data_IF_292506287815
#
_entry.id   IF_292506287815
#
_cell.length_a   1.000
_cell.length_b   1.000
_cell.length_c   1.000
_cell.angle_alpha   90.00
_cell.angle_beta   90.00
_cell.angle_gamma   90.00
#
_symmetry.space_group_name_H-M   'P 1'
#
loop_
_entity.id
_entity.type
_entity.pdbx_description
1 polymer ?
#
# COMPACT_ATOMS: atom_id res chain seq x y z
N UNK A 1 8.29 -5.90 4.83
CA UNK A 1 9.44 -7.00 4.41
C UNK A 1 9.15 -8.34 5.10
N UNK A 2 9.10 -8.06 6.26
CA UNK A 2 8.79 -9.64 6.50
C UNK A 2 7.73 -10.64 6.52
N UNK A 3 6.32 -9.78 6.22
CA UNK A 3 5.31 -10.00 5.33
C UNK A 3 5.15 -10.74 4.17
N UNK A 4 5.73 -9.75 3.12
CA UNK A 4 6.27 -9.72 2.01
C UNK A 4 6.94 -10.94 1.49
N UNK A 5 8.02 -11.49 2.53
CA UNK A 5 8.72 -12.87 2.47
C UNK A 5 7.84 -13.82 2.00
N UNK A 6 6.90 -13.74 2.83
CA UNK A 6 5.56 -14.72 3.29
C UNK A 6 4.36 -14.80 2.27
N UNK A 7 4.25 -13.54 1.50
CA UNK A 7 3.47 -13.57 0.32
C UNK A 7 3.99 -14.10 -0.58
N UNK A 8 2.62 -14.75 -1.20
CA UNK A 8 2.68 -15.37 -3.13
C UNK A 8 3.06 -13.95 -3.58
N UNK A 9 3.45 -14.18 -4.76
CA UNK A 9 3.73 -13.29 -6.10
C UNK A 9 2.78 -12.54 -6.53
N UNK A 10 1.19 -13.68 -6.20
CA UNK A 10 0.26 -12.75 -7.24
C UNK A 10 -1.12 -12.50 -5.95
N UNK A 11 -0.52 -11.98 -4.83
CA UNK A 11 -0.97 -11.23 -3.82
C UNK A 11 -0.66 -9.57 -4.02
N UNK A 12 -1.47 -8.83 -4.36
CA UNK A 12 -2.01 -7.44 -4.45
C UNK A 12 -1.15 -7.47 -3.12
N UNK A 13 -0.54 -6.04 -3.26
CA UNK A 13 0.10 -5.56 -1.91
C UNK A 13 0.22 -3.59 -1.99
N UNK A 14 0.39 -3.46 -1.22
CA UNK A 14 0.39 -1.99 -1.26
C UNK A 14 1.37 -1.66 0.30
N UNK A 15 2.40 -1.19 0.31
CA UNK A 15 3.34 -0.33 0.97
C UNK A 15 3.50 0.91 1.53
N UNK A 16 2.49 1.58 2.43
CA UNK A 16 2.75 3.04 2.23
C UNK A 16 4.20 3.41 3.43
N UNK A 17 5.09 4.18 3.48
CA UNK A 17 5.80 4.66 4.14
C UNK A 17 6.76 6.05 4.15
N UNK A 18 7.16 6.57 4.80
CA UNK A 18 7.56 7.98 4.71
C UNK A 18 8.73 7.84 4.28
N UNK A 19 9.73 6.35 4.45
CA UNK A 19 10.87 6.56 4.51
C UNK A 19 10.86 5.84 2.60
N UNK A 20 11.80 6.76 1.78
CA UNK A 20 12.01 5.87 0.25
C UNK A 20 13.26 4.32 0.50
N UNK A 21 13.72 4.22 1.44
CA UNK A 21 14.72 3.17 1.96
C UNK A 21 14.04 1.84 2.01
N UNK A 22 12.63 1.81 2.23
CA UNK A 22 12.02 0.69 3.01
C UNK A 22 11.20 0.39 2.26
N UNK A 23 10.69 0.93 0.93
CA UNK A 23 10.44 0.59 -0.81
C UNK A 23 11.75 -0.17 -1.21
N UNK A 24 12.87 0.25 -1.41
CA UNK A 24 13.99 -0.49 -2.04
C UNK A 24 14.16 -1.59 -1.38
N UNK A 25 14.15 -1.86 0.00
CA UNK A 25 14.34 -3.04 0.75
C UNK A 25 13.33 -3.97 0.37
N UNK A 26 12.00 -3.99 0.12
CA UNK A 26 11.07 -4.70 0.08
C UNK A 26 11.45 -5.04 -1.81
N UNK A 27 11.59 -4.23 -2.79
CA UNK A 27 11.91 -4.54 -3.86
C UNK A 27 13.02 -5.56 -4.19
N UNK A 28 14.32 -5.43 -3.47
CA UNK A 28 15.95 -5.88 -3.27
C UNK A 28 15.06 -7.29 -3.36
N UNK A 29 14.15 -7.88 -1.88
CA UNK A 29 13.49 -9.12 -1.62
C UNK A 29 12.66 -9.62 -2.23
N UNK A 30 12.20 -9.12 -3.85
CA UNK A 30 11.97 -9.82 -4.55
C UNK A 30 10.20 -9.72 -4.30
N UNK A 31 9.70 -8.56 -3.58
CA UNK A 31 8.30 -8.24 -3.38
C UNK A 31 7.94 -7.09 -4.19
N UNK A 32 8.57 -7.83 -5.40
CA UNK A 32 7.78 -6.51 -7.00
C UNK A 32 6.50 -6.28 -7.25
N UNK A 33 6.08 -7.27 -6.87
CA UNK A 33 3.78 -6.88 -7.00
C UNK A 33 3.74 -5.87 -6.05
N UNK A 34 4.23 -5.81 -5.19
CA UNK A 34 4.15 -4.34 -4.27
C UNK A 34 4.21 -3.00 -4.69
N UNK A 35 3.17 -2.37 -4.88
CA UNK A 35 3.07 -0.94 -5.28
C UNK A 35 3.50 -0.25 -3.71
N UNK A 36 4.39 0.75 -3.69
CA UNK A 36 4.80 1.15 -2.73
C UNK A 36 4.68 2.83 -3.03
N UNK A 37 4.47 3.67 -1.92
CA UNK A 37 3.65 4.59 -1.94
C UNK A 37 4.91 5.25 -0.93
N UNK A 38 5.19 6.33 -1.27
CA UNK A 38 6.56 7.61 -0.59
C UNK A 38 5.31 8.76 0.09
N UNK A 39 5.20 8.47 1.44
CA UNK A 39 3.99 9.60 2.17
C UNK A 39 4.27 9.28 4.15
N UNK A 40 3.58 10.11 4.09
CA UNK A 40 2.99 9.93 5.52
C UNK A 40 1.50 9.18 5.63
N UNK A 41 1.48 8.54 6.53
CA UNK A 41 1.00 7.42 6.72
C UNK A 41 -0.28 7.85 7.51
N UNK A 42 -0.21 8.81 8.37
CA UNK A 42 -1.47 9.53 8.73
C UNK A 42 -2.40 10.76 7.51
N UNK A 43 -2.19 11.47 6.72
CA UNK A 43 -2.88 12.06 5.69
C UNK A 43 -3.42 10.82 4.70
N UNK A 44 -2.43 9.75 4.27
CA UNK A 44 -2.96 9.03 3.48
C UNK A 44 -4.01 8.10 4.00
N UNK A 45 -4.02 7.52 5.55
CA UNK A 45 -5.44 7.32 6.12
C UNK A 45 -7.24 7.97 5.91
N UNK A 46 -6.80 9.06 6.06
CA UNK A 46 -7.69 10.51 6.18
C UNK A 46 -8.13 10.18 4.76
N UNK A 47 -7.27 10.33 3.32
CA UNK A 47 -7.40 10.53 2.14
C UNK A 47 -8.48 9.00 1.62
N UNK A 48 -7.74 8.21 2.21
CA UNK A 48 -8.13 6.98 2.20
C UNK A 48 -9.27 6.75 2.22
N UNK A 49 -9.92 6.96 3.34
CA UNK A 49 -11.43 6.92 4.34
C UNK A 49 -12.43 7.65 3.46
N UNK A 50 -11.71 8.94 2.94
CA UNK A 50 -12.80 9.51 2.15
C UNK A 50 -12.77 8.83 0.80
N UNK A 51 -12.20 8.97 0.29
CA UNK A 51 -12.40 7.83 -1.11
C UNK A 51 -12.88 6.57 -0.88
N UNK A 52 -12.79 5.85 -0.20
CA UNK A 52 -13.94 4.47 0.27
C UNK A 52 -15.11 4.92 0.55
N UNK A 53 -15.45 6.03 1.05
CA UNK A 53 -16.63 6.25 1.19
C UNK A 53 -17.51 7.04 0.10
N UNK A 54 -16.68 7.39 -0.86
CA UNK A 54 -17.18 8.56 -2.06
C UNK A 54 -17.57 7.37 -2.71
N UNK A 55 -16.75 6.59 -3.45
CA UNK A 55 -16.87 5.11 -3.50
C UNK A 55 -18.40 4.44 -3.11
N UNK A 56 -18.43 4.02 -2.00
CA UNK A 56 -19.50 3.30 -1.74
C UNK A 56 -20.69 3.94 -1.79
N UNK A 57 -20.79 5.38 -1.49
CA UNK A 57 -21.75 6.13 -1.83
C UNK A 57 -22.70 5.72 -3.50
N UNK A 58 -21.15 5.90 -4.31
CA UNK A 58 -21.75 6.12 -5.68
C UNK A 58 -22.41 4.64 -6.07
N UNK A 59 -21.38 3.51 -5.51
CA UNK A 59 -22.20 1.80 -5.78
C UNK A 59 -23.57 1.93 -5.07
N UNK A 60 -23.90 2.60 -4.26
CA UNK A 60 -25.14 2.47 -4.01
C UNK A 60 -26.48 2.97 -4.30
N UNK A 61 -25.89 3.97 -5.05
CA UNK A 61 -26.95 4.42 -6.07
C UNK A 61 -27.42 3.65 -7.61
#
# INVERSE_FOLDING_TARGET
>A
IATGNLLPAWIPAVAVDISPSVLTKLADRGSFQTIGLVTDVEPFFHELVAAIQTVEAEVSE
#
